data_IF_562956395406
#
_entry.id   IF_562956395406
#
_cell.length_a   1.000
_cell.length_b   1.000
_cell.length_c   1.000
_cell.angle_alpha   90.00
_cell.angle_beta   90.00
_cell.angle_gamma   90.00
#
_symmetry.space_group_name_H-M   'P 1'
#
loop_
_entity.id
_entity.type
_entity.pdbx_description
1 polymer ?
#
# COMPACT_ATOMS: atom_id res chain seq x y z
N UNK A 1 -6.51 -22.72 6.62
CA UNK A 1 -5.27 -22.01 5.28
C UNK A 1 -5.23 -20.60 5.94
N UNK A 2 -3.54 -20.37 5.87
CA UNK A 2 -2.89 -19.08 6.53
C UNK A 2 -3.22 -17.74 5.56
N UNK A 3 -3.16 -16.73 5.96
CA UNK A 3 -3.66 -15.85 4.97
C UNK A 3 -2.81 -15.31 4.02
N UNK A 4 -1.24 -16.00 4.03
CA UNK A 4 -0.55 -15.98 3.21
C UNK A 4 -0.65 -16.99 2.28
N UNK A 5 -1.52 -17.95 2.25
CA UNK A 5 -1.77 -18.95 1.04
C UNK A 5 -3.41 -18.51 0.59
N UNK A 6 -4.06 -17.53 1.09
CA UNK A 6 -4.94 -16.87 0.14
C UNK A 6 -4.08 -15.64 -0.43
N UNK A 7 -3.56 -15.18 0.05
CA UNK A 7 -2.42 -13.63 -0.93
C UNK A 7 -1.91 -14.11 -1.97
N UNK A 8 -1.70 -15.68 -2.30
CA UNK A 8 -0.89 -16.22 -3.20
C UNK A 8 -1.58 -16.49 -3.86
N UNK A 9 -2.83 -17.36 -3.59
CA UNK A 9 -4.23 -17.69 -4.91
C UNK A 9 -4.33 -16.79 -5.41
N UNK A 10 -4.72 -15.63 -4.76
CA UNK A 10 -4.99 -14.72 -5.62
C UNK A 10 -4.06 -14.02 -6.60
N UNK A 11 -2.66 -13.76 -5.91
CA UNK A 11 -1.96 -13.01 -6.84
C UNK A 11 -1.24 -14.08 -7.30
N UNK A 12 -0.69 -15.24 -7.54
CA UNK A 12 -0.50 -15.97 -9.00
C UNK A 12 -0.83 -16.19 -9.85
N UNK A 13 -2.26 -15.83 -10.14
CA UNK A 13 -3.12 -16.17 -11.50
C UNK A 13 -2.60 -14.29 -12.05
N UNK A 14 -2.89 -13.86 -11.45
CA UNK A 14 -2.60 -12.06 -11.79
C UNK A 14 -1.20 -12.24 -12.52
N UNK A 15 0.02 -12.82 -12.35
CA UNK A 15 1.34 -12.95 -12.52
C UNK A 15 1.51 -12.58 -13.91
N UNK A 16 1.15 -12.91 -15.20
CA UNK A 16 0.59 -12.31 -16.64
C UNK A 16 0.71 -11.96 -17.04
N UNK A 17 -0.20 -11.02 -15.95
CA UNK A 17 -0.53 -9.92 -16.85
C UNK A 17 -0.07 -8.67 -16.10
N UNK A 18 0.24 -8.98 -14.85
CA UNK A 18 1.19 -7.78 -13.86
C UNK A 18 2.80 -7.72 -14.02
N UNK A 19 3.55 -8.97 -14.52
CA UNK A 19 4.90 -8.44 -14.68
C UNK A 19 4.74 -7.65 -16.23
N UNK A 20 4.32 -8.10 -17.04
CA UNK A 20 4.78 -7.02 -18.58
C UNK A 20 3.87 -5.35 -17.96
N UNK A 21 2.80 -5.26 -17.61
CA UNK A 21 2.27 -4.16 -17.39
C UNK A 21 3.46 -3.12 -16.11
N UNK A 22 3.72 -4.11 -15.12
CA UNK A 22 4.89 -3.55 -14.27
C UNK A 22 5.87 -3.31 -15.25
N UNK A 23 6.46 -3.91 -15.84
CA UNK A 23 7.89 -3.43 -16.77
C UNK A 23 7.34 -2.63 -17.75
N UNK A 24 6.28 -2.17 -18.77
CA UNK A 24 6.17 -1.58 -19.71
C UNK A 24 5.57 0.35 -18.79
N UNK A 25 5.19 0.28 -17.51
CA UNK A 25 5.62 1.37 -16.57
C UNK A 25 6.47 1.54 -15.95
N UNK A 26 7.61 0.89 -16.04
CA UNK A 26 8.80 1.12 -15.76
C UNK A 26 9.85 1.38 -16.90
N UNK A 27 9.60 0.97 -17.70
CA UNK A 27 9.94 1.69 -19.36
C UNK A 27 9.08 2.79 -19.24
N UNK A 28 8.32 3.29 -19.60
CA UNK A 28 7.46 4.12 -19.48
C UNK A 28 7.84 5.60 -18.32
N UNK A 29 8.30 5.11 -17.33
CA UNK A 29 8.58 6.06 -15.88
C UNK A 29 10.21 6.57 -16.76
N UNK A 30 10.97 5.58 -16.81
CA UNK A 30 12.41 5.52 -17.24
C UNK A 30 12.42 6.66 -18.67
N UNK A 31 11.36 6.53 -19.64
CA UNK A 31 11.27 7.01 -20.91
C UNK A 31 10.84 8.66 -20.65
N UNK A 32 10.47 8.90 -19.66
CA UNK A 32 9.20 10.44 -19.47
C UNK A 32 10.05 11.05 -18.71
N UNK A 33 10.12 10.30 -17.50
CA UNK A 33 10.51 11.19 -16.03
C UNK A 33 12.42 10.71 -16.03
N UNK A 34 13.30 9.91 -16.71
CA UNK A 34 14.40 9.22 -16.08
C UNK A 34 14.50 8.23 -15.21
N UNK A 35 16.07 8.38 -14.88
CA UNK A 35 16.04 7.43 -13.44
C UNK A 35 16.27 8.46 -11.91
N UNK A 36 16.06 7.87 -10.92
CA UNK A 36 15.61 6.59 -10.55
C UNK A 36 14.40 6.07 -10.89
N UNK A 37 14.09 4.88 -11.42
CA UNK A 37 12.41 4.69 -11.73
C UNK A 37 11.80 4.38 -10.83
N UNK A 38 12.06 3.63 -9.61
CA UNK A 38 11.85 3.40 -8.44
C UNK A 38 12.09 3.89 -7.26
N UNK A 39 11.29 4.37 -6.07
CA UNK A 39 11.49 5.32 -4.79
C UNK A 39 10.96 3.73 -4.11
N UNK A 40 12.00 3.85 -3.02
CA UNK A 40 12.05 3.06 -2.08
C UNK A 40 11.78 4.05 -0.69
N UNK A 41 11.11 3.46 0.51
CA UNK A 41 11.27 4.02 2.13
C UNK A 41 10.47 2.87 2.83
N UNK A 42 11.39 3.25 4.13
CA UNK A 42 11.52 2.39 4.98
C UNK A 42 9.56 2.76 5.67
N UNK A 43 9.23 1.27 6.00
CA UNK A 43 7.91 0.99 6.31
C UNK A 43 7.98 -0.10 7.62
N UNK A 44 6.83 0.52 8.57
CA UNK A 44 6.63 -0.33 9.76
C UNK A 44 5.49 -1.86 9.59
N UNK A 45 6.87 -3.08 9.59
CA UNK A 45 5.29 -4.23 9.38
C UNK A 45 5.21 -4.91 10.79
N UNK A 46 4.36 -6.08 10.32
CA UNK A 46 4.11 -6.89 11.71
C UNK A 46 5.30 -6.73 12.87
N UNK A 47 5.03 -7.29 13.93
CA UNK A 47 6.01 -6.93 14.98
C UNK A 47 6.86 -5.77 15.09
N UNK A 48 6.13 -4.96 14.35
CA UNK A 48 7.28 -3.59 14.39
C UNK A 48 8.68 -3.54 13.58
N UNK A 49 9.12 -4.79 12.83
CA UNK A 49 9.88 -4.91 12.30
C UNK A 49 10.01 -3.86 11.21
N UNK A 50 10.95 -3.47 10.39
CA UNK A 50 11.02 -2.62 8.67
C UNK A 50 10.82 -3.02 7.63
N UNK A 51 10.39 -2.69 6.66
CA UNK A 51 11.03 -3.11 5.46
C UNK A 51 10.38 -1.55 4.72
N UNK A 52 11.66 -1.96 3.29
CA UNK A 52 11.33 -0.90 2.42
C UNK A 52 10.39 -0.96 1.29
N UNK A 53 9.38 -0.18 1.30
CA UNK A 53 8.23 -0.15 0.06
C UNK A 53 8.74 0.31 -1.12
N UNK A 54 8.06 -0.19 -2.30
CA UNK A 54 8.72 0.14 -3.37
C UNK A 54 7.23 0.47 -4.27
N UNK A 55 7.77 1.42 -4.53
CA UNK A 55 7.06 2.35 -5.47
C UNK A 55 7.44 2.49 -6.96
N UNK A 56 6.77 3.06 -8.19
CA UNK A 56 7.27 3.78 -9.15
C UNK A 56 7.54 4.98 -8.98
N UNK A 57 8.81 6.04 -9.65
CA UNK A 57 8.99 7.27 -9.29
C UNK A 57 7.91 7.78 -9.63
N UNK A 58 7.32 9.21 -8.83
CA UNK A 58 5.75 10.11 -9.54
C UNK A 58 7.00 11.26 -8.83
N UNK A 59 7.46 11.90 -8.42
CA UNK A 59 8.41 13.11 -8.20
C UNK A 59 9.21 13.83 -8.57
N UNK A 60 9.58 14.57 -9.00
CA UNK A 60 11.07 15.40 -9.48
C UNK A 60 12.41 14.89 -8.60
N UNK A 61 13.21 14.48 -9.41
CA UNK A 61 14.76 14.39 -8.39
C UNK A 61 15.14 15.34 -7.77
N UNK A 62 14.83 16.30 -6.88
CA UNK A 62 15.03 17.30 -6.16
C UNK A 62 16.64 16.94 -4.82
N UNK A 63 16.93 17.68 -4.99
CA UNK A 63 18.14 17.26 -3.61
C UNK A 63 17.42 17.72 -2.01
N UNK A 64 16.92 18.59 -2.15
CA UNK A 64 15.99 19.02 -1.34
C UNK A 64 14.79 18.54 -1.74
N UNK A 65 14.11 17.49 -0.55
CA UNK A 65 13.34 16.76 -0.21
C UNK A 65 11.60 17.44 -0.56
N UNK A 66 11.35 18.68 0.39
CA UNK A 66 10.69 19.51 0.29
C UNK A 66 10.65 20.34 -0.88
N UNK A 67 11.19 20.73 -2.15
CA UNK A 67 11.09 21.15 -3.21
C UNK A 67 10.46 20.06 -4.19
N UNK A 68 10.16 19.21 -4.21
CA UNK A 68 10.10 17.75 -5.19
C UNK A 68 8.85 18.15 -5.23
N UNK A 69 8.58 18.14 -6.37
CA UNK A 69 6.60 18.37 -7.32
C UNK A 69 6.79 16.83 -7.76
N UNK A 70 5.54 16.33 -8.10
CA UNK A 70 4.48 15.47 -8.57
C UNK A 70 5.30 16.00 -10.10
N UNK A 71 5.55 14.64 -11.36
CA UNK A 71 5.83 14.98 -12.72
C UNK A 71 4.87 14.86 -12.86
N UNK A 72 4.25 15.04 -14.24
CA UNK A 72 3.11 15.12 -14.67
C UNK A 72 2.61 13.65 -15.00
N UNK A 73 3.80 12.60 -15.92
CA UNK A 73 3.41 11.34 -15.45
C UNK A 73 3.04 10.57 -14.35
N UNK A 74 3.46 10.95 -12.88
CA UNK A 74 3.90 10.70 -11.81
C UNK A 74 1.97 11.36 -10.92
N UNK A 75 1.35 12.48 -11.41
CA UNK A 75 -0.23 12.91 -11.47
C UNK A 75 -0.88 11.70 -12.15
N UNK A 76 -0.37 11.25 -13.01
CA UNK A 76 -1.59 10.45 -13.93
C UNK A 76 -1.23 8.84 -13.44
N UNK A 77 -0.13 8.75 -12.45
CA UNK A 77 -0.04 6.84 -11.60
C UNK A 77 -0.73 7.23 -10.74
N UNK A 78 -0.36 8.62 -10.13
CA UNK A 78 -0.92 8.60 -8.51
C UNK A 78 -2.71 8.55 -8.58
N UNK A 79 -3.13 9.02 -9.99
CA UNK A 79 -4.80 9.21 -9.91
C UNK A 79 -5.51 7.83 -10.01
N UNK A 80 -4.19 6.49 -10.53
CA UNK A 80 -4.68 5.73 -11.29
C UNK A 80 -4.17 4.69 -10.10
N UNK A 81 -3.58 4.74 -9.41
CA UNK A 81 -3.12 3.92 -8.16
C UNK A 81 -1.86 3.13 -8.52
N UNK A 82 -1.58 3.28 -10.18
CA UNK A 82 -0.63 2.41 -10.65
C UNK A 82 1.10 2.42 -9.93
N UNK A 83 1.37 3.57 -9.65
CA UNK A 83 2.72 4.08 -8.47
C UNK A 83 2.82 2.99 -7.66
N UNK A 84 1.64 2.53 -7.50
CA UNK A 84 1.68 1.39 -5.98
C UNK A 84 1.76 -0.06 -6.46
N UNK A 85 1.50 -0.30 -7.74
CA UNK A 85 1.90 -2.16 -8.10
C UNK A 85 3.46 -2.55 -7.68
N UNK A 86 4.62 -1.90 -7.99
CA UNK A 86 5.30 -2.93 -7.46
C UNK A 86 5.06 -3.06 -6.32
N UNK A 87 4.19 -2.21 -5.11
CA UNK A 87 4.17 -3.18 -3.99
C UNK A 87 3.68 -4.70 -4.01
N UNK A 88 2.97 -5.15 -4.94
CA UNK A 88 2.41 -6.63 -5.04
C UNK A 88 3.73 -7.87 -5.30
N UNK A 89 5.12 -7.29 -5.50
CA UNK A 89 6.25 -8.11 -5.22
C UNK A 89 6.55 -8.29 -3.77
N UNK A 90 6.43 -7.28 -3.04
CA UNK A 90 6.27 -7.21 -1.48
C UNK A 90 5.21 -8.23 -1.11
N UNK A 91 4.14 -8.21 -1.60
CA UNK A 91 2.98 -9.08 -1.20
C UNK A 91 3.83 -10.50 -1.73
N UNK A 92 4.31 -10.28 -2.45
CA UNK A 92 4.48 -12.18 -3.14
C UNK A 92 6.06 -12.38 -2.35
N UNK A 93 6.84 -11.18 -2.10
CA UNK A 93 7.93 -11.93 -0.78
C UNK A 93 7.01 -11.99 0.30
N UNK A 94 5.91 -11.80 1.08
CA UNK A 94 6.11 -11.96 2.18
C UNK A 94 5.64 -10.53 3.40
N UNK A 95 6.58 -9.61 2.65
CA UNK A 95 6.74 -8.28 3.28
C UNK A 95 5.05 -7.63 3.84
N UNK A 96 4.35 -7.77 3.25
CA UNK A 96 2.93 -7.25 3.03
C UNK A 96 1.78 -8.29 2.91
N UNK A 97 0.34 -8.13 2.67
CA UNK A 97 -0.41 -9.05 2.18
C UNK A 97 -1.37 -8.09 1.19
N UNK A 98 -2.18 -8.49 0.82
CA UNK A 98 -3.04 -7.91 -0.11
C UNK A 98 -4.26 -7.03 0.44
N UNK A 99 -4.08 -7.62 1.97
CA UNK A 99 -5.24 -6.95 2.42
C UNK A 99 -4.80 -6.90 4.07
N UNK A 100 -4.60 -5.28 4.84
CA UNK A 100 -4.47 -4.81 5.89
C UNK A 100 -4.06 -3.90 5.83
N UNK A 101 -3.69 -3.17 7.00
CA UNK A 101 -3.36 -1.93 7.49
C UNK A 101 -2.85 -1.16 6.62
N UNK A 102 -2.68 -0.19 5.88
CA UNK A 102 -2.08 0.44 4.92
C UNK A 102 0.00 0.74 5.82
N UNK A 103 0.83 0.44 5.78
CA UNK A 103 2.38 0.76 6.13
C UNK A 103 2.41 1.76 6.38
N UNK A 104 2.54 2.30 7.33
CA UNK A 104 3.41 3.86 7.78
C UNK A 104 4.88 3.78 7.91
N UNK A 105 5.06 5.16 8.16
CA UNK A 105 6.88 5.39 8.14
C UNK A 105 6.71 4.93 9.68
N UNK A 106 7.87 3.83 10.25
CA UNK A 106 8.15 3.72 11.45
C UNK A 106 7.72 4.68 12.44
N UNK A 107 8.49 5.95 12.36
CA UNK A 107 8.79 7.30 13.04
C UNK A 107 6.51 7.71 13.56
N UNK A 108 6.08 7.34 12.42
CA UNK A 108 5.13 8.14 12.63
C UNK A 108 3.93 7.27 12.86
N UNK A 109 4.40 5.62 13.05
CA UNK A 109 3.49 4.68 14.01
C UNK A 109 3.96 4.89 15.30
N UNK A 110 4.75 5.03 15.90
CA UNK A 110 5.55 5.74 17.07
C UNK A 110 4.85 6.98 17.72
N UNK A 111 5.28 7.77 17.01
CA UNK A 111 3.77 9.27 17.38
C UNK A 111 2.40 9.47 17.75
N UNK A 112 2.00 8.15 16.42
CA UNK A 112 0.85 8.24 16.47
C UNK A 112 0.27 7.15 17.49
N UNK A 113 1.32 6.39 18.02
CA UNK A 113 0.65 5.47 19.24
C UNK A 113 0.96 6.17 20.47
N UNK A 114 1.71 7.08 20.75
CA UNK A 114 2.36 8.06 21.81
C UNK A 114 0.67 8.39 22.05
N UNK A 115 -0.19 9.53 21.11
CA UNK A 115 -1.22 10.00 21.47
C UNK A 115 -2.45 8.74 21.16
N UNK A 116 -2.49 7.87 20.58
CA UNK A 116 -3.61 6.86 20.47
C UNK A 116 -2.49 5.42 20.86
N UNK A 117 -2.94 4.54 21.88
CA UNK A 117 -2.37 3.60 22.37
C UNK A 117 -2.72 2.44 21.52
N UNK A 118 -3.93 2.39 21.29
CA UNK A 118 -4.72 1.29 19.95
C UNK A 118 -3.99 1.26 18.39
N UNK A 119 -3.08 2.22 18.08
CA UNK A 119 -2.78 2.43 17.22
C UNK A 119 -1.64 1.19 16.81
N UNK A 120 -1.29 0.92 17.61
CA UNK A 120 0.13 -0.44 18.34
C UNK A 120 -0.41 -1.76 17.88
N UNK A 121 -1.78 -1.89 17.68
CA UNK A 121 -2.54 -3.17 17.18
C UNK A 121 -2.42 -3.72 16.09
N UNK A 122 -2.20 -2.43 15.16
CA UNK A 122 -1.94 -2.46 13.25
C UNK A 122 -0.78 -3.43 13.13
N UNK A 123 0.36 -3.62 14.18
CA UNK A 123 1.63 -4.31 13.86
C UNK A 123 1.21 -5.55 14.56
N UNK A 124 0.15 -6.10 15.01
CA UNK A 124 -0.30 -7.61 14.86
C UNK A 124 -0.79 -8.23 13.52
N UNK A 125 -0.75 -7.39 12.46
CA UNK A 125 -1.19 -8.65 11.11
C UNK A 125 0.23 -7.96 10.59
N UNK A 126 -0.07 -8.46 9.10
CA UNK A 126 1.05 -7.90 7.58
C UNK A 126 -0.10 -6.74 7.34
N UNK A 127 0.99 -5.83 6.46
CA UNK A 127 0.67 -4.19 6.37
C UNK A 127 -0.48 -4.63 5.32
N UNK A 128 -1.04 -4.18 4.97
CA UNK A 128 -2.20 -4.24 3.46
C UNK A 128 -1.73 -3.66 1.75
N UNK A 129 -1.84 -3.57 0.63
CA UNK A 129 -2.06 -2.72 -0.39
C UNK A 129 -3.35 -2.31 -0.12
N UNK A 130 -3.94 -2.70 0.56
CA UNK A 130 -5.60 -1.89 0.51
C UNK A 130 -5.84 -2.42 2.22
N UNK A 131 -7.11 -1.87 2.78
CA UNK A 131 -7.23 -2.06 4.29
C UNK A 131 -8.76 -1.43 4.25
N UNK A 132 -9.26 -1.64 5.48
CA UNK A 132 -10.45 -1.38 5.81
C UNK A 132 -10.29 -0.16 6.16
N UNK A 133 -10.00 0.27 6.71
CA UNK A 133 -9.74 2.21 6.41
C UNK A 133 -9.57 2.95 5.52
N UNK A 134 -8.95 2.68 4.51
CA UNK A 134 -8.97 3.02 3.36
C UNK A 134 -9.93 2.40 2.37
N UNK A 135 -10.72 1.52 2.68
CA UNK A 135 -12.23 1.33 1.75
C UNK A 135 -13.56 2.32 2.67
N UNK A 136 -13.26 2.23 3.45
CA UNK A 136 -14.09 3.24 4.40
C UNK A 136 -13.75 4.97 4.46
N UNK A 137 -12.84 5.35 3.82
CA UNK A 137 -12.13 6.82 3.83
C UNK A 137 -12.61 7.32 5.11
N UNK A 138 -12.06 6.66 6.09
CA UNK A 138 -11.74 7.24 7.34
C UNK A 138 -10.81 8.24 7.53
N UNK A 139 -11.02 9.15 8.15
CA UNK A 139 -9.96 10.43 8.32
C UNK A 139 -9.72 10.74 9.97
N UNK A 140 -8.42 11.17 10.24
CA UNK A 140 -7.89 10.96 11.98
C UNK A 140 -7.49 9.95 11.84
N UNK A 141 -6.31 10.32 12.90
CA UNK A 141 -5.19 9.31 13.42
C UNK A 141 -6.32 8.61 14.82
N UNK A 142 -7.29 9.02 15.22
CA UNK A 142 -8.48 8.35 16.47
C UNK A 142 -8.83 7.14 15.61
N UNK A 143 -9.65 7.56 14.75
CA UNK A 143 -11.03 6.36 13.88
C UNK A 143 -10.07 5.52 13.36
N UNK A 144 -8.97 5.82 12.29
CA UNK A 144 -7.94 5.13 12.02
C UNK A 144 -6.97 4.18 13.09
N UNK A 145 -6.85 4.74 13.96
CA UNK A 145 -6.36 3.64 14.95
C UNK A 145 -7.41 2.29 15.14
N UNK A 146 -8.61 2.98 15.59
CA UNK A 146 -9.54 2.09 16.03
C UNK A 146 -10.09 1.13 15.15
N UNK A 147 -9.87 1.33 13.73
CA UNK A 147 -10.46 0.57 12.34
C UNK A 147 -9.69 -0.24 12.08
N UNK A 148 -8.14 -0.05 12.18
CA UNK A 148 -6.79 -0.72 11.85
C UNK A 148 -6.72 -1.76 13.48
N UNK A 149 -7.19 -1.77 14.48
CA UNK A 149 -7.09 -2.34 15.62
C UNK A 149 -8.24 -3.37 15.63
N UNK A 150 -9.73 -2.73 14.76
CA UNK A 150 -10.79 -3.75 14.65
C UNK A 150 -10.45 -4.61 13.70
N UNK A 151 -9.47 -4.42 12.71
CA UNK A 151 -9.19 -5.51 11.44
C UNK A 151 -7.99 -6.43 12.33
N UNK A 152 -7.14 -5.95 12.82
CA UNK A 152 -6.31 -6.43 13.53
C UNK A 152 -6.49 -7.59 14.42
N UNK A 153 -7.78 -7.73 15.10
CA UNK A 153 -8.35 -8.55 16.20
C UNK A 153 -9.10 -9.07 15.50
N UNK A 154 -10.01 -9.03 13.90
CA UNK A 154 -11.12 -9.36 13.57
C UNK A 154 -11.14 -10.19 12.15
N UNK A 155 -9.99 -9.67 11.60
CA UNK A 155 -9.67 -9.69 10.53
C UNK A 155 -10.23 -11.30 10.04
N UNK A 156 -10.92 -11.80 8.79
CA UNK A 156 -11.17 -13.40 8.23
C UNK A 156 -11.10 -13.00 6.80
N UNK A 157 -11.34 -14.58 6.17
CA UNK A 157 -11.17 -14.23 4.69
C UNK A 157 -12.51 -13.90 3.92
N UNK A 158 -13.19 -14.24 4.57
CA UNK A 158 -14.48 -13.12 4.15
C UNK A 158 -14.28 -11.57 4.13
N UNK A 159 -13.76 -11.22 5.18
CA UNK A 159 -14.08 -9.82 5.71
C UNK A 159 -12.58 -9.20 4.35
N UNK A 160 -11.59 -10.22 4.39
CA UNK A 160 -10.65 -9.69 3.22
C UNK A 160 -11.46 -9.72 1.97
N UNK A 161 -12.37 -10.51 1.19
CA UNK A 161 -12.53 -10.83 0.42
C UNK A 161 -13.41 -9.47 -0.30
N UNK A 162 -14.55 -9.17 0.74
CA UNK A 162 -15.21 -8.03 0.83
C UNK A 162 -14.57 -6.74 0.76
N UNK A 163 -13.09 -6.54 1.34
CA UNK A 163 -12.31 -5.72 1.32
C UNK A 163 -12.03 -5.38 -0.41
N UNK A 164 -11.14 -7.00 -0.91
CA UNK A 164 -10.83 -6.65 -2.37
C UNK A 164 -11.54 -6.13 -3.16
N UNK A 165 -12.80 -7.10 -3.24
CA UNK A 165 -13.91 -6.45 -4.16
C UNK A 165 -14.11 -5.02 -4.15
N UNK A 166 -14.44 -4.40 -2.55
CA UNK A 166 -14.93 -3.36 -2.56
C UNK A 166 -13.55 -2.19 -3.31
N UNK A 167 -12.41 -2.66 -2.51
CA UNK A 167 -11.25 -1.89 -4.11
C UNK A 167 -10.93 -2.04 -4.98
N UNK A 168 -11.31 -2.88 -5.46
CA UNK A 168 -11.29 -2.76 -7.13
C UNK A 168 -12.28 -2.62 -7.60
N UNK A 169 -13.84 -1.88 -7.26
CA UNK A 169 -14.77 -1.46 -7.23
C UNK A 169 -14.74 0.14 -7.48
N UNK A 170 -13.62 0.86 -6.25
CA UNK A 170 -13.63 1.84 -5.83
C UNK A 170 -12.23 2.31 -7.14
N UNK A 171 -11.59 1.40 -7.37
CA UNK A 171 -10.79 1.55 -8.35
C UNK A 171 -11.25 1.54 -10.02
N UNK A 172 -11.93 0.79 -10.13
CA UNK A 172 -12.89 1.15 -11.58
C UNK A 172 -13.66 2.39 -11.43
N UNK A 173 -14.56 2.22 -10.69
CA UNK A 173 -15.70 3.29 -11.07
C UNK A 173 -14.93 4.66 -10.31
N UNK A 174 -14.02 4.49 -10.00
CA UNK A 174 -13.27 6.00 -9.09
C UNK A 174 -14.22 6.89 -7.91
N UNK A 175 -15.47 6.19 -7.63
CA UNK A 175 -16.47 6.11 -6.47
C UNK A 175 -15.36 6.45 -5.40
N UNK A 176 -15.24 6.97 -4.31
CA UNK A 176 -14.42 7.36 -3.18
C UNK A 176 -13.30 7.17 -3.60
N UNK A 177 -12.44 7.64 -4.47
CA UNK A 177 -11.24 7.85 -4.66
C UNK A 177 -11.39 9.35 -4.45
N UNK A 178 -9.99 9.47 -3.33
CA UNK A 178 -9.34 10.54 -3.09
C UNK A 178 -7.94 11.23 -3.82
#
# INVERSE_FOLDING_TARGET
>A
MHKRTFDLLLLVPTAPVFFPLLGGLALLVWAVDGRPVFFSQPRAKKHGATFSILKLRTMTCDDDVEARVPTRLGRWLRHHGLDELPQLLQVWQGHMSLVGPRPLKPDDVERLAQAHPAFRERLQVAPGLTGLAQITQVTGAQRTAEVDAHYARRHSRSMDMRILLRTVWVVLTGFGAR
#
